data_IF_424633010684
#
_entry.id   IF_424633010684
#
_cell.length_a   1.000
_cell.length_b   1.000
_cell.length_c   1.000
_cell.angle_alpha   90.00
_cell.angle_beta   90.00
_cell.angle_gamma   90.00
#
_symmetry.space_group_name_H-M   'P 1'
#
loop_
_entity.id
_entity.type
_entity.pdbx_description
1 polymer ?
#
# COMPACT_ATOMS: atom_id res chain seq x y z
N UNK A 1 19.07 -1.46 7.95
CA UNK A 1 19.48 -0.08 8.32
C UNK A 1 19.11 1.28 8.49
N UNK A 2 18.64 2.08 6.89
CA UNK A 2 17.90 3.10 6.17
C UNK A 2 16.54 3.13 7.03
N UNK A 3 15.68 2.07 6.80
CA UNK A 3 14.20 2.28 7.47
C UNK A 3 14.05 2.25 8.64
N UNK A 4 15.03 1.64 9.40
CA UNK A 4 14.70 1.71 11.02
C UNK A 4 15.47 3.17 11.31
N UNK A 5 16.31 4.11 11.03
CA UNK A 5 16.81 5.15 11.06
C UNK A 5 15.72 6.25 10.80
N UNK A 6 14.88 5.70 10.14
CA UNK A 6 13.83 6.75 9.75
C UNK A 6 12.53 6.65 10.16
N UNK A 7 12.42 5.14 11.56
CA UNK A 7 11.65 4.80 12.28
C UNK A 7 10.50 4.30 11.77
N UNK A 8 10.94 4.20 10.48
CA UNK A 8 9.90 3.23 9.57
C UNK A 8 9.84 1.61 9.89
N UNK A 9 8.70 1.16 9.58
CA UNK A 9 8.86 -0.51 9.41
C UNK A 9 9.34 -1.03 8.83
N UNK A 10 10.50 -2.25 9.16
CA UNK A 10 11.44 -3.08 8.27
C UNK A 10 10.55 -3.15 7.10
N UNK A 11 10.99 -3.64 6.06
CA UNK A 11 10.72 -4.45 4.80
C UNK A 11 10.19 -5.73 5.06
N UNK A 12 8.77 -5.62 4.51
CA UNK A 12 7.51 -6.68 4.08
C UNK A 12 8.26 -7.82 3.90
N UNK A 13 8.37 -9.47 4.65
CA UNK A 13 9.36 -10.67 4.31
C UNK A 13 8.70 -10.89 2.86
N UNK A 14 7.14 -10.85 2.36
CA UNK A 14 7.30 -11.06 1.18
C UNK A 14 7.56 -10.59 -0.33
N UNK A 15 8.45 -9.29 0.07
CA UNK A 15 9.03 -8.57 -0.89
C UNK A 15 10.80 -8.90 -0.77
N UNK A 16 11.33 -9.35 0.52
CA UNK A 16 12.52 -9.60 1.00
C UNK A 16 13.15 -10.44 0.03
N UNK A 17 14.52 -10.06 -0.59
CA UNK A 17 15.72 -10.98 -1.60
C UNK A 17 14.36 -11.15 -3.23
N UNK A 18 13.48 -10.53 -3.31
CA UNK A 18 13.12 -10.35 -4.55
C UNK A 18 13.16 -9.68 -5.91
N UNK A 19 13.45 -9.70 -7.01
CA UNK A 19 14.06 -9.52 -8.03
C UNK A 19 15.41 -8.31 -7.38
N UNK A 20 15.26 -7.16 -8.69
CA UNK A 20 16.65 -5.68 -8.27
C UNK A 20 15.89 -4.99 -7.95
N UNK A 21 14.63 -4.86 -7.74
CA UNK A 21 13.91 -3.72 -7.02
C UNK A 21 12.54 -3.83 -6.31
N UNK A 22 11.93 -3.06 -5.36
CA UNK A 22 10.82 -3.67 -4.90
C UNK A 22 10.03 -2.54 -4.32
N UNK A 23 9.34 -1.94 -4.53
CA UNK A 23 8.43 -0.68 -4.31
C UNK A 23 7.18 -0.95 -3.13
N UNK A 24 6.57 0.00 -2.05
CA UNK A 24 5.91 -0.55 -1.48
C UNK A 24 5.21 0.69 -0.69
N UNK A 25 4.13 0.63 -0.30
CA UNK A 25 3.70 1.33 0.16
C UNK A 25 3.33 1.31 1.87
N UNK A 26 3.22 1.95 2.69
CA UNK A 26 3.21 2.12 4.22
C UNK A 26 2.36 3.16 4.27
N UNK A 27 1.80 2.67 5.74
CA UNK A 27 0.88 3.79 5.83
C UNK A 27 1.33 4.29 7.50
N UNK A 28 1.11 5.84 7.52
CA UNK A 28 1.35 6.57 8.74
C UNK A 28 0.50 7.00 9.68
N UNK A 29 0.68 7.45 10.77
CA UNK A 29 -0.37 7.31 11.96
C UNK A 29 -1.25 8.28 11.36
N UNK A 30 -0.59 9.39 10.70
CA UNK A 30 -1.25 10.49 10.11
C UNK A 30 -2.42 10.56 9.25
N UNK A 31 -2.39 9.22 8.86
CA UNK A 31 -3.01 8.65 7.59
C UNK A 31 -2.69 9.20 5.87
N UNK A 32 -1.27 9.40 5.65
CA UNK A 32 -0.66 10.23 5.08
C UNK A 32 0.14 8.01 4.41
N UNK A 33 -0.30 8.57 3.32
CA UNK A 33 0.48 7.40 2.76
C UNK A 33 2.45 7.28 2.40
N UNK A 34 3.07 7.01 2.50
CA UNK A 34 4.39 6.90 1.93
C UNK A 34 5.04 5.65 0.93
N UNK A 35 5.05 6.17 -0.03
CA UNK A 35 6.14 5.14 -1.33
C UNK A 35 7.42 5.04 -0.29
N UNK A 36 7.97 3.88 -0.03
CA UNK A 36 9.40 3.01 -0.19
C UNK A 36 9.38 2.51 -1.90
N UNK A 37 10.86 2.97 -2.13
CA UNK A 37 11.58 1.75 -3.57
C UNK A 37 12.74 1.76 -2.55
N UNK A 38 12.90 0.84 -2.80
CA UNK A 38 14.43 -0.19 -2.53
C UNK A 38 15.01 -1.03 -3.80
N UNK A 39 16.15 -0.69 -4.30
CA UNK A 39 16.81 -1.42 -5.32
C UNK A 39 18.15 -1.73 -4.83
N UNK A 40 18.34 -2.96 -5.55
CA UNK A 40 19.90 -3.33 -4.87
C UNK A 40 21.09 -2.37 -5.35
N UNK A 41 21.11 -1.68 -6.39
CA UNK A 41 21.66 -0.83 -7.15
C UNK A 41 21.02 0.88 -7.72
N UNK A 42 22.53 1.48 -8.27
CA UNK A 42 21.84 2.86 -8.76
C UNK A 42 20.84 2.17 -9.91
N UNK A 43 21.35 1.39 -10.80
CA UNK A 43 21.17 1.01 -11.99
C UNK A 43 19.37 0.56 -12.11
N UNK A 44 19.56 -0.82 -11.17
CA UNK A 44 17.90 -1.11 -10.89
C UNK A 44 16.96 0.25 -10.44
N UNK A 45 17.27 1.12 -9.97
CA UNK A 45 16.58 2.35 -9.22
C UNK A 45 16.38 3.35 -10.24
N UNK A 46 17.18 3.37 -11.52
CA UNK A 46 16.85 4.16 -12.72
C UNK A 46 16.01 3.38 -13.71
N UNK A 47 16.05 2.22 -13.61
CA UNK A 47 15.43 1.22 -14.48
C UNK A 47 13.67 2.04 -13.86
N UNK A 48 13.41 1.92 -12.74
CA UNK A 48 12.07 2.04 -12.49
C UNK A 48 11.62 3.67 -12.80
N UNK A 49 12.20 4.91 -13.21
CA UNK A 49 11.73 5.58 -13.80
C UNK A 49 10.47 5.78 -14.24
N UNK A 50 10.39 4.81 -15.73
CA UNK A 50 9.74 5.06 -16.65
C UNK A 50 8.70 3.83 -16.46
N UNK A 51 9.15 2.79 -15.85
CA UNK A 51 7.27 1.96 -15.30
C UNK A 51 6.77 2.46 -14.26
N UNK A 52 7.40 3.41 -13.23
CA UNK A 52 6.42 3.29 -12.05
C UNK A 52 5.26 4.30 -11.97
N UNK A 53 4.94 5.29 -12.85
CA UNK A 53 3.85 5.91 -12.75
C UNK A 53 2.70 5.08 -13.41
N UNK A 54 3.13 4.29 -14.09
CA UNK A 54 1.66 3.66 -14.41
C UNK A 54 0.82 2.54 -13.28
N UNK A 55 1.74 2.78 -12.35
CA UNK A 55 1.27 1.56 -11.14
C UNK A 55 0.45 1.75 -9.80
N UNK A 56 -0.58 3.32 -10.04
CA UNK A 56 -0.73 4.05 -8.99
C UNK A 56 -1.95 3.22 -8.42
N UNK A 57 -2.17 2.35 -8.56
CA UNK A 57 -3.29 1.57 -8.25
C UNK A 57 -2.78 0.34 -7.16
N UNK A 58 -1.81 0.08 -7.45
CA UNK A 58 -0.81 -1.23 -6.63
C UNK A 58 -0.01 -0.60 -5.52
N UNK A 59 -0.24 -1.03 -4.44
CA UNK A 59 0.00 -0.94 -3.10
C UNK A 59 1.61 -1.39 -2.70
N UNK A 60 1.73 -2.82 -3.72
CA UNK A 60 3.62 -3.33 -3.62
C UNK A 60 3.38 -3.82 -5.15
N UNK A 61 5.36 -3.91 -5.38
CA UNK A 61 5.30 -4.26 -6.78
C UNK A 61 6.94 -4.93 -7.02
N UNK A 62 7.39 -5.74 -7.63
CA UNK A 62 8.50 -6.07 -7.88
C UNK A 62 9.24 -6.28 -9.04
N UNK A 63 10.80 -5.91 -9.12
CA UNK A 63 10.58 -5.88 -10.87
C UNK A 63 12.15 -6.04 -10.50
N UNK A 64 12.74 -6.36 -11.57
CA UNK A 64 13.72 -6.91 -12.53
C UNK A 64 14.34 -6.03 -13.42
N UNK A 65 15.19 -5.49 -13.13
CA UNK A 65 15.38 -3.85 -14.29
C UNK A 65 14.47 -3.55 -13.94
N UNK A 66 13.93 -3.27 -15.51
CA UNK A 66 12.71 -2.33 -15.74
C UNK A 66 11.29 -3.45 -16.00
N UNK A 67 11.33 -4.81 -15.97
CA UNK A 67 10.52 -5.14 -16.02
C UNK A 67 9.75 -5.32 -14.86
N UNK A 68 8.50 -5.82 -14.67
CA UNK A 68 7.68 -6.36 -14.04
C UNK A 68 7.13 -7.42 -13.38
N UNK A 69 7.78 -8.27 -12.41
CA UNK A 69 7.77 -9.85 -11.97
C UNK A 69 6.24 -9.78 -11.34
N UNK A 70 6.44 -8.83 -10.11
CA UNK A 70 4.96 -9.44 -9.51
C UNK A 70 3.97 -7.94 -9.12
N UNK A 71 2.99 -7.52 -8.70
CA UNK A 71 2.34 -6.84 -8.26
C UNK A 71 1.25 -6.83 -7.12
N UNK A 72 0.66 -5.99 -5.88
CA UNK A 72 -0.69 -6.33 -5.52
C UNK A 72 -0.86 -5.38 -5.03
N UNK A 73 -2.33 -5.12 -3.89
CA UNK A 73 -2.55 -5.00 -3.12
C UNK A 73 -2.64 -5.66 -1.71
N UNK A 74 -2.14 -4.70 -0.97
CA UNK A 74 -2.16 -5.17 0.74
C UNK A 74 -3.50 -5.30 1.36
N UNK A 75 -3.71 -6.65 2.03
CA UNK A 75 -4.75 -6.60 2.56
C UNK A 75 -4.84 -5.42 3.41
N UNK A 76 -6.57 -4.56 3.51
CA UNK A 76 -7.06 -3.80 4.24
C UNK A 76 -7.83 -3.99 4.70
N UNK A 77 -7.48 -4.55 6.15
CA UNK A 77 -8.52 -4.79 6.63
C UNK A 77 -9.58 -3.77 7.25
N UNK A 78 -10.90 -3.97 6.82
CA UNK A 78 -12.31 -2.37 6.62
C UNK A 78 -12.23 -2.70 8.30
N UNK A 79 -12.67 -1.18 8.87
CA UNK A 79 -13.53 -1.46 9.88
C UNK A 79 -15.13 -1.88 10.02
N UNK A 80 -15.46 -2.58 10.29
CA UNK A 80 -17.24 -2.68 9.79
C UNK A 80 -17.73 -1.45 11.00
N UNK A 81 -18.86 -1.23 10.24
CA UNK A 81 -19.50 0.31 10.97
C UNK A 81 -20.70 -0.54 10.86
N UNK A 82 -21.53 -1.11 11.93
CA UNK A 82 -23.10 -1.42 12.58
C UNK A 82 -24.13 -0.36 12.35
N UNK A 83 -24.80 -0.23 11.16
CA UNK A 83 -25.76 -0.07 10.73
C UNK A 83 -27.03 -0.21 11.55
N UNK A 84 -27.41 0.61 12.82
CA UNK A 84 -29.31 0.62 12.82
C UNK A 84 -29.81 0.88 12.12
N UNK A 85 -31.16 0.32 12.05
CA UNK A 85 -32.19 -0.08 11.47
C UNK A 85 -32.59 1.64 12.17
N UNK A 86 -32.72 2.92 11.69
CA UNK A 86 -33.85 3.14 12.47
C UNK A 86 -35.52 3.18 12.28
N UNK A 87 -35.89 2.85 12.94
CA UNK A 87 -37.14 2.22 13.17
C UNK A 87 -38.32 3.51 12.91
N UNK A 88 -39.07 3.26 11.86
CA UNK A 88 -39.97 4.57 11.22
C UNK A 88 -40.69 5.27 12.77
N UNK A 89 -40.88 6.38 12.15
CA UNK A 89 -42.54 7.52 12.68
C UNK A 89 -43.10 6.75 13.60
N UNK A 90 -43.51 6.57 14.57
CA UNK A 90 -44.81 6.36 14.76
C UNK A 90 -45.79 7.02 14.65
N UNK A 91 -47.27 6.01 13.96
CA UNK A 91 -48.28 6.51 13.41
C UNK A 91 -49.23 7.08 14.37
N UNK A 92 -49.53 8.48 13.92
CA UNK A 92 -50.57 9.36 14.49
C UNK A 92 -51.73 8.59 15.29
N UNK A 93 -51.91 8.93 16.14
CA UNK A 93 -54.00 8.00 16.65
C UNK A 93 -54.68 8.90 15.60
N UNK A 94 -55.57 7.97 15.38
CA UNK A 94 -56.86 8.47 14.84
C UNK A 94 -57.88 8.92 15.80
N UNK A 95 -58.74 10.39 16.07
CA UNK A 95 -59.67 10.53 16.52
C UNK A 95 -60.90 9.99 16.07
#
# INVERSE_FOLDING_TARGET
>A
AALARAGLPPRAAALTGRGSAQVWTLARENGAALAVASAQDADALRALLRPLPHYGAQSWLVFEGSRMLERGVWPAPGRLIPVVKSSGRPARPAE
#
